data_IF_766324689723
#
_entry.id   IF_766324689723
#
_cell.length_a   1.000
_cell.length_b   1.000
_cell.length_c   1.000
_cell.angle_alpha   90.00
_cell.angle_beta   90.00
_cell.angle_gamma   90.00
#
_symmetry.space_group_name_H-M   'P 1'
#
loop_
_entity.id
_entity.type
_entity.pdbx_description
1 polymer ?
2 non-polymer ?
3 non-polymer ?
4 non-polymer ?
5 non-polymer ?
6 non-polymer ?
7 non-polymer ?
8 water ?
#
# COMPACT_ATOMS: atom_id res chain seq x y z
N UNK A 2 -19.96 -9.67 2.68
CA UNK A 2 -20.51 -9.90 1.35
C UNK A 2 -19.42 -9.99 0.27
N UNK A 3 -19.69 -9.51 -0.94
CA UNK A 3 -18.84 -9.80 -2.09
C UNK A 3 -17.51 -9.01 -2.13
N UNK A 4 -17.56 -7.77 -1.66
CA UNK A 4 -16.35 -6.94 -1.55
C UNK A 4 -15.42 -7.56 -0.53
N UNK A 5 -14.14 -7.67 -0.90
CA UNK A 5 -13.11 -8.18 0.01
C UNK A 5 -11.76 -7.48 -0.23
N UNK A 6 -11.04 -7.27 0.85
CA UNK A 6 -9.75 -6.59 0.85
C UNK A 6 -8.83 -7.28 1.82
N UNK A 7 -7.60 -7.54 1.41
CA UNK A 7 -6.58 -8.09 2.32
C UNK A 7 -5.27 -7.35 2.14
N UNK A 8 -4.84 -6.71 3.21
CA UNK A 8 -3.63 -5.93 3.23
C UNK A 8 -2.71 -6.55 4.27
N UNK A 9 -1.52 -6.99 3.85
CA UNK A 9 -0.60 -7.71 4.75
C UNK A 9 0.84 -7.33 4.52
N UNK A 10 1.68 -7.43 5.56
CA UNK A 10 3.11 -7.25 5.32
C UNK A 10 3.64 -8.37 4.47
N UNK A 11 4.73 -8.09 3.81
CA UNK A 11 5.38 -9.16 3.07
C UNK A 11 5.76 -10.30 4.00
N UNK A 12 5.73 -11.52 3.47
CA UNK A 12 5.81 -12.71 4.31
C UNK A 12 7.24 -13.12 4.60
N UNK A 13 8.18 -12.37 4.04
CA UNK A 13 9.58 -12.63 4.27
C UNK A 13 10.24 -11.55 5.11
N UNK A 14 11.54 -11.45 4.98
CA UNK A 14 12.40 -10.63 5.81
C UNK A 14 12.95 -9.47 5.00
N UNK A 15 13.08 -8.32 5.64
CA UNK A 15 13.68 -7.12 5.04
C UNK A 15 14.88 -6.78 5.91
N UNK A 16 16.01 -6.47 5.29
CA UNK A 16 17.27 -6.24 6.01
C UNK A 16 17.76 -4.80 5.86
N UNK A 17 18.37 -4.29 6.91
CA UNK A 17 18.76 -2.90 6.96
C UNK A 17 19.86 -2.53 5.99
N UNK A 18 19.92 -1.24 5.65
CA UNK A 18 20.91 -0.70 4.74
C UNK A 18 20.28 -0.31 3.43
N UNK A 19 21.13 -0.14 2.42
CA UNK A 19 20.72 0.16 1.05
C UNK A 19 19.99 -1.03 0.43
N UNK A 20 18.74 -0.87 0.00
CA UNK A 20 18.03 -2.01 -0.56
C UNK A 20 18.62 -2.34 -1.90
N UNK A 21 18.93 -3.61 -2.13
CA UNK A 21 19.65 -4.00 -3.36
C UNK A 21 18.77 -4.02 -4.61
N UNK A 22 17.47 -3.85 -4.40
CA UNK A 22 16.52 -3.75 -5.49
C UNK A 22 15.22 -3.26 -4.91
N UNK A 23 14.20 -3.14 -5.74
CA UNK A 23 12.87 -2.82 -5.25
C UNK A 23 12.47 -3.91 -4.27
N UNK A 24 11.91 -3.53 -3.12
CA UNK A 24 11.53 -4.47 -2.09
C UNK A 24 10.09 -4.26 -1.65
N UNK A 25 9.30 -5.31 -1.71
CA UNK A 25 7.91 -5.24 -1.30
C UNK A 25 7.81 -5.12 0.21
N UNK A 26 7.01 -4.16 0.66
CA UNK A 26 6.73 -4.00 2.08
C UNK A 26 5.38 -4.62 2.44
N UNK A 27 4.39 -4.39 1.58
CA UNK A 27 3.03 -4.88 1.81
C UNK A 27 2.40 -5.43 0.54
N UNK A 28 1.50 -6.39 0.69
CA UNK A 28 0.67 -6.84 -0.41
C UNK A 28 -0.77 -6.37 -0.18
N UNK A 29 -1.47 -6.08 -1.26
CA UNK A 29 -2.84 -5.63 -1.22
C UNK A 29 -3.63 -6.42 -2.24
N UNK A 30 -4.60 -7.19 -1.80
CA UNK A 30 -5.49 -7.91 -2.67
C UNK A 30 -6.91 -7.37 -2.48
N UNK A 31 -7.60 -7.07 -3.56
CA UNK A 31 -8.96 -6.59 -3.42
C UNK A 31 -9.79 -7.05 -4.61
N UNK A 32 -11.07 -7.27 -4.38
CA UNK A 32 -11.92 -7.70 -5.46
C UNK A 32 -13.38 -7.64 -5.08
N UNK A 33 -14.21 -7.71 -6.09
CA UNK A 33 -15.65 -7.72 -5.90
C UNK A 33 -16.25 -8.28 -7.17
N UNK A 34 -17.11 -9.28 -7.05
CA UNK A 34 -17.83 -9.76 -8.23
C UNK A 34 -19.02 -8.86 -8.62
N UNK A 35 -19.50 -8.03 -7.68
CA UNK A 35 -20.59 -7.10 -7.96
C UNK A 35 -20.12 -5.92 -8.80
N UNK A 36 -21.07 -5.21 -9.45
CA UNK A 36 -20.66 -4.15 -10.36
C UNK A 36 -19.96 -3.00 -9.64
N UNK A 37 -18.89 -2.48 -10.24
CA UNK A 37 -18.12 -1.42 -9.61
C UNK A 37 -17.21 -0.80 -10.67
N UNK A 38 -16.59 0.33 -10.31
CA UNK A 38 -15.78 1.07 -11.25
C UNK A 38 -14.30 1.05 -10.97
N UNK A 39 -13.92 1.00 -9.71
CA UNK A 39 -12.50 1.03 -9.39
C UNK A 39 -12.25 1.06 -7.91
N UNK A 40 -10.98 1.21 -7.56
CA UNK A 40 -10.49 1.09 -6.20
C UNK A 40 -9.49 2.19 -5.91
N UNK A 41 -9.45 2.67 -4.67
CA UNK A 41 -8.39 3.57 -4.26
C UNK A 41 -7.90 3.21 -2.87
N UNK A 42 -6.65 3.55 -2.60
CA UNK A 42 -6.06 3.39 -1.28
C UNK A 42 -5.61 4.78 -0.85
N UNK A 43 -6.17 5.24 0.26
CA UNK A 43 -5.92 6.56 0.81
C UNK A 43 -5.07 6.42 2.08
N UNK A 44 -3.81 6.87 2.05
CA UNK A 44 -3.00 6.83 3.27
C UNK A 44 -3.60 7.74 4.34
N UNK A 45 -3.60 7.27 5.59
CA UNK A 45 -4.18 8.03 6.68
C UNK A 45 -3.16 8.27 7.76
N UNK A 46 -3.49 9.17 8.69
CA UNK A 46 -2.58 9.47 9.78
C UNK A 46 -1.21 9.89 9.29
N UNK A 47 -0.18 9.38 9.93
CA UNK A 47 1.17 9.77 9.58
C UNK A 47 1.59 9.21 8.25
N UNK A 48 0.80 8.29 7.68
CA UNK A 48 1.11 7.81 6.34
C UNK A 48 0.68 8.75 5.20
N UNK A 49 -0.04 9.82 5.54
CA UNK A 49 -0.56 10.77 4.57
C UNK A 49 0.50 11.10 3.53
N UNK A 50 0.16 11.06 2.25
CA UNK A 50 1.15 11.33 1.23
C UNK A 50 1.77 10.08 0.64
N UNK A 51 1.50 8.90 1.22
CA UNK A 51 2.02 7.66 0.67
C UNK A 51 3.28 7.15 1.32
N UNK A 52 3.38 7.29 2.65
CA UNK A 52 4.59 6.96 3.38
C UNK A 52 4.36 5.86 4.42
N UNK A 53 5.43 5.12 4.70
CA UNK A 53 5.56 4.41 5.95
C UNK A 53 6.27 5.33 6.92
N UNK A 54 5.96 5.16 8.20
CA UNK A 54 6.61 5.95 9.24
C UNK A 54 7.28 4.98 10.22
N UNK A 55 8.55 5.22 10.50
CA UNK A 55 9.32 4.30 11.36
C UNK A 55 9.26 4.73 12.82
N UNK A 56 9.61 3.80 13.70
CA UNK A 56 9.66 4.04 15.13
C UNK A 56 10.80 5.00 15.48
N UNK A 57 11.64 5.31 14.50
CA UNK A 57 12.74 6.25 14.68
C UNK A 57 12.33 7.62 14.13
N UNK A 58 11.09 7.75 13.63
CA UNK A 58 10.59 9.03 13.12
C UNK A 58 10.85 9.31 11.65
N UNK A 59 11.34 8.33 10.91
CA UNK A 59 11.65 8.54 9.48
C UNK A 59 10.48 8.20 8.61
N UNK A 60 10.30 8.98 7.55
CA UNK A 60 9.27 8.70 6.58
C UNK A 60 9.92 8.08 5.37
N UNK A 61 9.34 6.99 4.87
CA UNK A 61 9.86 6.37 3.67
C UNK A 61 8.73 6.22 2.67
N UNK A 62 8.90 6.72 1.46
CA UNK A 62 7.86 6.62 0.46
C UNK A 62 7.60 5.23 -0.09
N UNK A 63 6.33 4.93 -0.33
CA UNK A 63 5.92 3.68 -0.96
C UNK A 63 5.48 3.87 -2.38
N UNK A 64 5.67 2.82 -3.18
CA UNK A 64 5.27 2.84 -4.58
C UNK A 64 4.38 1.63 -4.84
N UNK A 65 3.52 1.74 -5.83
CA UNK A 65 2.57 0.69 -6.21
C UNK A 65 2.91 0.21 -7.62
N UNK A 66 2.64 -1.07 -7.91
CA UNK A 66 2.76 -1.52 -9.30
C UNK A 66 1.48 -1.33 -10.09
N UNK A 67 0.34 -1.69 -9.49
CA UNK A 67 -0.94 -1.76 -10.20
C UNK A 67 -1.71 -0.44 -10.19
N UNK A 68 -1.48 0.39 -9.18
CA UNK A 68 -2.21 1.65 -9.05
C UNK A 68 -1.35 2.85 -9.40
N UNK A 69 -2.04 3.94 -9.72
CA UNK A 69 -1.37 5.21 -10.00
C UNK A 69 -1.56 6.16 -8.82
N UNK A 70 -0.51 6.86 -8.44
CA UNK A 70 -0.59 7.84 -7.35
C UNK A 70 -1.06 9.16 -7.89
N UNK A 71 -1.99 9.77 -7.17
CA UNK A 71 -2.50 11.12 -7.46
C UNK A 71 -2.33 11.93 -6.18
N UNK A 72 -1.26 12.73 -6.12
CA UNK A 72 -0.96 13.47 -4.90
C UNK A 72 -2.03 14.51 -4.56
N UNK A 73 -2.64 15.08 -5.59
CA UNK A 73 -3.74 16.06 -5.44
C UNK A 73 -4.83 15.52 -4.53
N UNK A 74 -5.00 14.19 -4.56
CA UNK A 74 -6.10 13.52 -3.89
C UNK A 74 -5.62 12.57 -2.79
N UNK A 75 -4.33 12.59 -2.47
CA UNK A 75 -3.78 11.68 -1.47
C UNK A 75 -4.28 10.27 -1.67
N UNK A 76 -4.15 9.73 -2.87
CA UNK A 76 -4.55 8.35 -3.09
C UNK A 76 -3.85 7.66 -4.25
N UNK A 77 -3.69 6.35 -4.14
CA UNK A 77 -3.47 5.49 -5.29
C UNK A 77 -4.84 5.04 -5.79
N UNK A 78 -4.99 4.84 -7.09
CA UNK A 78 -6.24 4.30 -7.62
C UNK A 78 -5.98 3.39 -8.83
N UNK A 79 -6.96 2.54 -9.10
CA UNK A 79 -7.01 1.79 -10.34
C UNK A 79 -8.47 1.67 -10.76
N UNK A 80 -8.74 2.00 -12.01
CA UNK A 80 -10.07 1.82 -12.58
C UNK A 80 -10.11 0.45 -13.17
N UNK A 81 -10.98 -0.38 -12.61
CA UNK A 81 -11.09 -1.76 -13.05
C UNK A 81 -12.47 -2.19 -12.65
N UNK A 82 -13.21 -2.79 -13.58
CA UNK A 82 -14.59 -3.20 -13.30
C UNK A 82 -14.80 -4.71 -13.36
N UNK A 83 -13.69 -5.46 -13.37
CA UNK A 83 -13.73 -6.90 -13.53
C UNK A 83 -14.01 -7.60 -12.21
N UNK A 84 -14.56 -8.82 -12.26
CA UNK A 84 -14.81 -9.57 -11.03
C UNK A 84 -13.57 -10.24 -10.46
N UNK A 85 -12.43 -10.18 -11.14
CA UNK A 85 -11.24 -10.87 -10.66
C UNK A 85 -10.46 -10.03 -9.65
N UNK A 86 -9.79 -10.69 -8.72
CA UNK A 86 -8.97 -10.00 -7.72
C UNK A 86 -7.86 -9.20 -8.38
N UNK A 87 -7.59 -8.05 -7.79
CA UNK A 87 -6.41 -7.24 -8.08
C UNK A 87 -5.37 -7.55 -7.04
N UNK A 88 -4.14 -7.84 -7.47
CA UNK A 88 -3.06 -8.20 -6.58
C UNK A 88 -1.96 -7.17 -6.77
N UNK A 89 -1.79 -6.31 -5.80
CA UNK A 89 -0.77 -5.27 -5.86
C UNK A 89 0.27 -5.45 -4.76
N UNK A 90 1.42 -4.80 -4.93
CA UNK A 90 2.46 -4.74 -3.92
C UNK A 90 2.84 -3.30 -3.72
N UNK A 91 2.97 -2.89 -2.46
CA UNK A 91 3.53 -1.57 -2.15
C UNK A 91 4.98 -1.81 -1.78
N UNK A 92 5.89 -1.11 -2.44
CA UNK A 92 7.31 -1.40 -2.35
C UNK A 92 8.12 -0.13 -2.11
N UNK A 93 9.36 -0.32 -1.67
CA UNK A 93 10.36 0.76 -1.61
C UNK A 93 11.36 0.58 -2.72
N UNK A 94 11.82 1.70 -3.28
CA UNK A 94 12.70 1.62 -4.43
C UNK A 94 14.10 1.13 -4.09
N UNK A 95 14.73 0.46 -5.04
CA UNK A 95 16.13 0.11 -4.94
C UNK A 95 16.95 1.32 -4.49
N UNK A 96 17.87 1.09 -3.56
CA UNK A 96 18.76 2.13 -3.08
C UNK A 96 18.27 2.86 -1.85
N UNK A 97 17.00 2.66 -1.53
CA UNK A 97 16.45 3.24 -0.32
C UNK A 97 17.15 2.67 0.90
N UNK A 98 17.54 3.53 1.84
CA UNK A 98 18.13 3.07 3.08
C UNK A 98 17.05 2.83 4.12
N UNK A 99 17.01 1.61 4.64
CA UNK A 99 16.12 1.28 5.74
C UNK A 99 16.95 1.03 6.99
N UNK A 100 16.38 1.37 8.13
CA UNK A 100 17.07 1.20 9.40
C UNK A 100 16.46 -0.03 10.09
N UNK A 101 17.18 -0.61 11.05
CA UNK A 101 16.64 -1.83 11.68
C UNK A 101 15.62 -1.49 12.73
N UNK A 102 14.42 -1.13 12.29
CA UNK A 102 13.36 -0.74 13.20
C UNK A 102 12.03 -1.05 12.53
N UNK A 103 10.94 -0.66 13.19
CA UNK A 103 9.60 -0.95 12.73
C UNK A 103 9.07 0.21 11.89
N UNK A 104 8.52 -0.13 10.73
CA UNK A 104 7.90 0.82 9.80
C UNK A 104 6.40 0.50 9.70
N UNK A 105 5.54 1.52 9.87
CA UNK A 105 4.10 1.32 9.86
C UNK A 105 3.40 2.03 8.67
N UNK A 106 2.31 1.44 8.22
CA UNK A 106 1.42 2.06 7.26
C UNK A 106 -0.01 1.95 7.77
N UNK A 107 -0.79 3.01 7.57
CA UNK A 107 -2.23 3.01 7.85
C UNK A 107 -2.93 3.67 6.69
N UNK A 108 -4.06 3.12 6.26
CA UNK A 108 -4.82 3.72 5.18
C UNK A 108 -6.22 3.18 5.11
N UNK A 109 -6.94 3.59 4.08
CA UNK A 109 -8.31 3.19 3.85
C UNK A 109 -8.48 2.84 2.39
N UNK A 110 -9.00 1.65 2.11
CA UNK A 110 -9.34 1.24 0.75
C UNK A 110 -10.79 1.61 0.52
N UNK A 111 -11.08 2.20 -0.64
CA UNK A 111 -12.45 2.47 -1.04
C UNK A 111 -12.70 1.87 -2.41
N UNK A 112 -13.87 1.25 -2.56
CA UNK A 112 -14.35 0.79 -3.85
C UNK A 112 -15.38 1.78 -4.29
N UNK A 113 -15.36 2.15 -5.57
CA UNK A 113 -16.25 3.20 -6.04
C UNK A 113 -16.87 2.86 -7.39
N UNK A 114 -17.93 3.61 -7.68
CA UNK A 114 -18.61 3.58 -8.95
C UNK A 114 -18.59 4.98 -9.58
N UNK A 115 -18.82 5.06 -10.88
CA UNK A 115 -18.82 6.32 -11.59
C UNK A 115 -20.22 6.86 -11.81
N UNK A 116 -20.36 8.17 -11.65
CA UNK A 116 -21.60 8.87 -11.94
C UNK A 116 -21.30 10.35 -12.01
N UNK A 117 -22.01 11.06 -12.89
CA UNK A 117 -21.92 12.52 -12.94
C UNK A 117 -20.48 13.04 -13.08
N UNK A 118 -19.70 12.35 -13.90
CA UNK A 118 -18.30 12.72 -14.17
C UNK A 118 -17.47 12.74 -12.89
N UNK A 119 -17.93 12.00 -11.89
CA UNK A 119 -17.15 11.82 -10.69
C UNK A 119 -17.38 10.39 -10.18
N UNK A 120 -17.21 10.17 -8.89
CA UNK A 120 -17.35 8.82 -8.35
C UNK A 120 -18.02 8.83 -7.00
N UNK A 121 -18.56 7.67 -6.64
CA UNK A 121 -19.23 7.47 -5.38
C UNK A 121 -18.72 6.18 -4.74
N UNK A 122 -18.36 6.27 -3.46
CA UNK A 122 -17.86 5.13 -2.71
C UNK A 122 -19.01 4.17 -2.39
N UNK A 123 -18.79 2.89 -2.65
CA UNK A 123 -19.77 1.86 -2.31
C UNK A 123 -19.33 0.89 -1.21
N UNK A 124 -18.04 0.85 -0.91
CA UNK A 124 -17.53 0.00 0.18
C UNK A 124 -16.20 0.56 0.63
N UNK A 125 -15.84 0.36 1.88
CA UNK A 125 -14.53 0.75 2.33
C UNK A 125 -14.04 -0.13 3.47
N UNK A 126 -12.74 -0.10 3.68
CA UNK A 126 -12.11 -0.88 4.74
C UNK A 126 -10.83 -0.19 5.19
N UNK A 127 -10.67 0.01 6.50
CA UNK A 127 -9.41 0.47 7.03
C UNK A 127 -8.38 -0.67 7.02
N UNK A 128 -7.16 -0.32 6.65
CA UNK A 128 -6.07 -1.29 6.58
C UNK A 128 -4.85 -0.74 7.28
N UNK A 129 -4.02 -1.64 7.82
CA UNK A 129 -2.77 -1.24 8.42
C UNK A 129 -1.84 -2.43 8.51
N UNK A 130 -0.55 -2.14 8.66
CA UNK A 130 0.41 -3.19 8.93
C UNK A 130 1.75 -2.59 9.22
N UNK A 131 2.70 -3.45 9.60
CA UNK A 131 4.04 -3.02 9.92
C UNK A 131 5.03 -4.07 9.47
N UNK A 132 6.23 -3.60 9.15
CA UNK A 132 7.39 -4.45 8.90
C UNK A 132 8.49 -4.00 9.83
N UNK A 133 9.12 -4.97 10.50
CA UNK A 133 10.27 -4.68 11.33
C UNK A 133 11.50 -5.18 10.60
N UNK A 134 12.33 -4.25 10.18
CA UNK A 134 13.51 -4.52 9.37
C UNK A 134 14.58 -5.06 10.29
N UNK A 135 15.29 -6.09 9.84
CA UNK A 135 16.30 -6.77 10.64
C UNK A 135 17.69 -6.28 10.30
N UNK A 136 18.61 -6.27 11.26
CA UNK A 136 19.96 -5.86 10.93
C UNK A 136 20.65 -6.89 10.03
N UNK A 137 20.34 -8.15 10.26
CA UNK A 137 21.12 -9.21 9.64
C UNK A 137 22.37 -9.51 10.45
N UNK A 138 22.94 -10.70 10.24
CA UNK A 138 24.04 -11.15 11.07
C UNK A 138 25.30 -10.36 10.74
N UNK A 139 26.05 -10.02 11.79
CA UNK A 139 27.24 -9.20 11.69
C UNK A 139 28.42 -9.86 12.41
X LIG B 1 -8.54 10.21 -9.74
X LIG B 1 -8.82 10.09 -8.24
X LIG B 1 -9.10 8.63 -7.89
X LIG B 1 -10.22 8.10 -8.77
X LIG B 1 -9.88 8.37 -10.24
X LIG B 1 -10.99 7.87 -11.14
X LIG B 1 -8.31 11.56 -10.11
X LIG B 1 -7.72 10.53 -7.47
X LIG B 1 -9.47 8.54 -6.53
X LIG B 1 -11.44 8.71 -8.42
X LIG B 1 -9.66 9.74 -10.46
X LIG B 1 -10.57 7.96 -12.51
X LIG C 1 4.09 -13.69 7.53
X LIG D 1 12.35 11.59 7.04
X LIG E 1 -0.60 14.63 -8.58
X LIG F 1 -2.71 -9.40 0.62
X LIG G 1 -9.78 -13.92 -8.73
X LIG H 1 -3.54 -8.02 -10.66
X LIG I 1 22.21 -1.53 10.64
X LIG J 1 -18.55 9.35 -2.13
X LIG K 1 -18.79 2.65 2.44
X LIG L 1 -12.89 -7.76 3.75
X LIG M 1 1.00 -6.38 10.64
X LIG N 1 -7.24 12.41 2.36
X LIG O 1 3.05 13.68 -4.99
X LIG P 1 -27.29 10.43 -11.59
X LIG Q 1 -19.66 9.27 -15.18
X LIG R 1 -22.12 -10.67 -7.52
X LIG S 1 -7.10 -6.15 5.70
X LIG T 1 -9.01 -11.02 -0.01
X LIG U 1 9.99 -10.32 9.77
X LIG V 1 -13.50 10.73 -9.36
X LIG W 1 -5.92 11.04 7.89
X LIG X 1 -12.77 -1.28 8.52
X LIG Y 1 19.83 2.78 13.22
X LIG Z 1 17.74 6.76 14.68
X LIG AA 1 -14.89 12.19 -7.34
X LIG BA 1 -5.40 -4.61 7.56
X LIG CA 1 -7.40 6.41 -15.77
X LIG DA 1 17.21 6.63 1.17
X LIG EA 1 -22.71 13.55 -16.48
X LIG FA 1 -8.76 19.29 -6.86
X LIG GA 1 2.01 -6.41 -8.28
X LIG HA 1 -8.94 5.88 -17.23
X LIG IA 1 17.49 -7.57 17.31
X LIG JA 1 3.65 12.85 5.99
X LIG JA 1 3.52 13.37 4.85
X LIG JA 1 3.02 11.75 6.34
X LIG JA 1 4.43 13.42 6.89
X LIG JA 1 2.96 12.96 4.20
X LIG JA 1 2.41 11.28 5.68
X LIG JA 1 3.15 11.36 7.26
X LIG JA 1 4.54 13.00 7.81
X LIG JA 1 4.94 14.27 6.67
X LIG KA 1 19.02 -9.07 15.66
X LIG LA 1 18.78 -7.27 1.52
X LIG MA 1 3.35 4.91 -7.03
X LIG NA 1 5.73 8.76 -1.73
X LIG NA 1 6.67 9.68 -1.33
X LIG NA 1 6.53 11.00 -1.69
X LIG NA 1 7.68 12.09 -1.15
X LIG NA 1 6.82 13.42 -1.61
X LIG NA 1 9.31 11.43 -1.27
X LIG NA 1 5.41 11.39 -2.44
X LIG NA 1 4.47 10.45 -2.85
X LIG NA 1 4.63 9.12 -2.49
X LIG NA 1 3.63 8.04 -2.83
X LIG NA 1 3.62 7.66 -4.31
X LIG NA 1 4.87 6.99 -4.60
X LIG NA 1 5.86 7.72 -1.43
X LIG NA 1 7.52 9.37 -0.74
X LIG NA 1 5.30 12.44 -2.72
X LIG NA 1 3.61 10.77 -3.42
X LIG OA 1 5.74 7.07 -9.03
X LIG OA 1 4.64 8.06 -8.94
X LIG OA 1 4.42 8.61 -7.55
X LIG OA 1 5.27 9.32 -6.99
X LIG OA 1 3.39 8.38 -6.93
X LIG PA 1 12.20 7.43 0.60
X LIG PA 1 13.37 7.31 1.57
X LIG PA 1 11.33 8.68 0.89
X LIG PA 1 13.52 8.12 2.52
X LIG PA 1 14.22 6.42 1.40
X LIG PA 1 11.64 9.50 1.75
X LIG PA 1 10.30 8.87 0.24
X LIG PA 1 12.57 7.49 -0.43
X LIG PA 1 11.57 6.54 0.68
#
# INVERSE_FOLDING_TARGET
>A
MNTFHVDFAPNTGEIFAGKQPGDVTMFTLTMGDTAPHGGWRLIPTGDSKGGYMISADGDYVGLYSYMMSWVGIDNNWYINDDSPKDIKDHLYVKAGTVLKPTTYKFTGRVEEYVFDNKQSTVINSKDVSGEVTVKQGLEHHHHHH
>B hetero
1 GAL C1 C2 C3 C4 C5 C6 O1 O2 O3 O4 O5 O6
>C hetero
1 BR BR
>D hetero
1 BR BR
>E hetero
1 BR BR
>F hetero
1 BR BR
>G hetero
1 BR BR
>H hetero
1 BR BR
>I hetero
1 BR BR
>J hetero
1 BR BR
>K hetero
1 BR BR
>L hetero
1 BR BR
>M hetero
1 BR BR
>N hetero
1 BR BR
>O hetero
1 BR BR
>P hetero
1 BR BR
>Q hetero
1 BR BR
>R hetero
1 BR BR
>S hetero
1 BR BR
>T hetero
1 BR BR
>U hetero
1 BR BR
>V hetero
1 BR BR
>W hetero
1 BR BR
>X hetero
1 BR BR
>Y hetero
1 BR BR
>Z hetero
1 BR BR
>AA hetero
1 BR BR
>BA hetero
1 BR BR
>CA hetero
1 BR BR
>DA hetero
1 BR BR
>EA hetero
1 BR BR
>FA hetero
1 BR BR
>GA hetero
1 BR BR
>HA hetero
1 BR BR
>IA hetero
1 BR BR
>JA hetero
1 GAI C N1 N2 N3 HN1 HN21 HN22 HN31 HN32
>KA hetero
1 BR BR
>LA hetero
1 BR BR
>MA hetero
1 BR BR
>NA hetero
1 AES C3 C2 C1 S O1S O2S C6 C5 C4 C7 C8 N8 H3 H2 H6 H5
>OA hetero
1 GLY N CA C O OXT
>PA hetero
1 MLI C1 C2 C3 O6 O7 O8 O9 H11 H12
#
